data_IF_732603965567
#
_entry.id   IF_732603965567
#
_cell.length_a   1.000
_cell.length_b   1.000
_cell.length_c   1.000
_cell.angle_alpha   90.00
_cell.angle_beta   90.00
_cell.angle_gamma   90.00
#
_symmetry.space_group_name_H-M   'P 1'
#
loop_
_entity.id
_entity.type
_entity.pdbx_description
1 polymer ?
#
# COMPACT_ATOMS: atom_id res chain seq x y z
N UNK A 1 2.47 -20.07 -8.50
CA UNK A 1 2.39 -19.32 -7.18
C UNK A 1 0.95 -18.57 -7.34
N UNK A 2 -0.41 -18.96 -6.46
CA UNK A 2 -1.64 -18.25 -6.87
C UNK A 2 -1.52 -17.01 -5.99
N UNK A 3 -2.60 -15.71 -6.74
CA UNK A 3 -2.22 -15.00 -5.94
C UNK A 3 -3.55 -14.72 -5.14
N UNK A 4 -3.51 -14.23 -3.95
CA UNK A 4 -4.92 -14.02 -3.36
C UNK A 4 -5.49 -12.74 -3.23
N UNK A 5 -6.77 -12.57 -3.34
CA UNK A 5 -7.20 -10.79 -3.29
C UNK A 5 -8.71 -10.33 -2.84
N UNK A 6 -8.11 -9.66 -2.32
CA UNK A 6 -9.57 -9.01 -1.08
C UNK A 6 -9.29 -7.44 -1.44
N UNK A 7 -11.14 -7.06 -1.64
CA UNK A 7 -11.50 -6.05 -2.15
C UNK A 7 -12.29 -5.40 -1.24
N UNK A 8 -12.05 -5.94 0.37
CA UNK A 8 -12.75 -5.23 1.24
C UNK A 8 -12.56 -3.82 2.17
N UNK A 9 -11.67 -3.44 1.31
CA UNK A 9 -11.69 -1.81 1.36
C UNK A 9 -12.06 -1.00 -0.65
N UNK A 10 -13.17 -1.03 0.17
CA UNK A 10 -13.79 -0.25 -1.35
C UNK A 10 -13.90 1.54 -1.64
N UNK A 11 -13.63 2.09 -0.72
CA UNK A 11 -13.56 3.64 -0.91
C UNK A 11 -12.28 4.21 -1.68
N UNK A 12 -13.10 4.91 -2.63
CA UNK A 12 -12.17 5.59 -3.23
C UNK A 12 -12.64 7.22 -3.05
N UNK A 13 -11.67 8.39 -4.11
CA UNK A 13 -11.97 9.87 -3.59
C UNK A 13 -10.99 10.12 -2.15
N UNK A 14 -11.92 11.43 -2.06
CA UNK A 14 -10.99 12.55 -0.71
C UNK A 14 -11.14 12.03 0.44
N UNK A 15 -9.99 11.91 1.52
CA UNK A 15 -10.57 12.32 2.87
C UNK A 15 -11.74 12.62 3.26
N UNK A 16 -11.74 14.05 3.00
CA UNK A 16 -12.49 14.96 3.33
C UNK A 16 -14.20 14.33 3.06
N UNK A 17 -14.74 13.81 1.71
CA UNK A 17 -15.29 12.95 1.36
C UNK A 17 -16.61 12.25 2.52
N UNK A 18 -15.78 11.39 3.55
CA UNK A 18 -16.20 10.71 4.40
C UNK A 18 -15.83 11.48 5.71
N UNK A 19 -15.18 12.67 5.74
CA UNK A 19 -15.64 13.70 7.33
C UNK A 19 -16.54 14.45 7.37
N UNK A 20 -17.16 14.46 8.33
CA UNK A 20 -18.39 15.42 8.73
C UNK A 20 -17.81 16.36 9.72
N UNK A 21 -17.51 17.82 9.40
CA UNK A 21 -18.04 19.15 10.63
C UNK A 21 -17.98 18.66 12.21
N UNK A 22 -17.17 19.30 13.06
CA UNK A 22 -16.91 19.09 14.33
C UNK A 22 -17.46 20.31 15.13
N UNK A 23 -18.44 20.46 16.28
CA UNK A 23 -18.52 22.07 16.99
C UNK A 23 -17.39 22.81 17.00
N UNK A 24 -15.98 22.28 17.21
CA UNK A 24 -14.84 23.08 17.39
C UNK A 24 -14.13 23.42 15.99
N UNK A 25 -14.59 23.66 14.88
CA UNK A 25 -14.89 23.64 14.01
C UNK A 25 -13.69 22.89 12.84
N UNK A 26 -13.48 21.56 13.74
CA UNK A 26 -12.57 20.32 12.89
C UNK A 26 -13.38 19.79 12.41
N UNK A 27 -12.72 18.13 11.87
CA UNK A 27 -13.57 17.28 11.25
C UNK A 27 -13.06 15.53 11.56
N UNK A 28 -14.13 15.34 11.64
CA UNK A 28 -14.16 13.73 11.87
C UNK A 28 -13.82 12.95 10.85
N UNK A 29 -14.03 11.55 10.76
CA UNK A 29 -14.40 10.52 10.01
C UNK A 29 -15.93 10.41 10.60
N UNK A 30 -16.96 10.41 9.08
CA UNK A 30 -18.31 10.05 9.56
C UNK A 30 -18.35 8.42 10.25
N UNK A 31 -19.59 8.74 11.26
CA UNK A 31 -19.75 7.41 11.95
C UNK A 31 -20.36 6.09 11.22
N UNK A 32 -21.13 7.06 10.46
CA UNK A 32 -21.52 5.36 9.24
C UNK A 32 -20.26 4.63 8.53
N UNK A 33 -18.79 5.70 8.12
CA UNK A 33 -17.57 5.25 7.67
C UNK A 33 -17.09 4.67 8.35
N UNK A 34 -16.88 5.38 9.62
CA UNK A 34 -16.30 4.00 10.66
C UNK A 34 -16.85 2.78 10.48
N UNK A 35 -17.96 2.68 11.08
CA UNK A 35 -18.61 1.97 11.05
C UNK A 35 -18.48 0.34 10.03
N UNK A 36 -18.65 1.07 8.79
CA UNK A 36 -18.29 0.39 7.75
C UNK A 36 -16.44 0.30 7.48
N UNK A 37 -16.09 1.05 7.59
CA UNK A 37 -14.04 0.67 8.31
C UNK A 37 -13.94 -0.67 9.03
N UNK A 38 -15.02 -0.78 10.12
CA UNK A 38 -14.44 -1.31 11.16
C UNK A 38 -15.32 -2.42 10.73
N UNK A 39 -16.49 -2.78 9.97
CA UNK A 39 -16.38 -4.32 9.55
C UNK A 39 -15.60 -4.79 8.44
N UNK A 40 -15.39 -3.97 7.66
CA UNK A 40 -14.07 -4.29 6.44
C UNK A 40 -12.97 -5.25 7.26
N UNK A 41 -12.51 -4.66 8.31
CA UNK A 41 -11.29 -5.07 9.27
C UNK A 41 -11.35 -6.60 9.60
N UNK A 42 -12.86 -6.82 10.39
CA UNK A 42 -13.12 -8.42 10.08
C UNK A 42 -12.85 -9.10 8.86
N UNK A 43 -12.56 -8.81 8.11
CA UNK A 43 -12.44 -9.30 6.52
C UNK A 43 -10.86 -9.27 6.27
N UNK A 44 -10.17 -8.28 6.53
CA UNK A 44 -8.61 -7.82 6.05
C UNK A 44 -7.72 -8.25 7.34
N UNK A 45 -7.89 -8.44 8.30
CA UNK A 45 -7.70 -9.23 9.35
C UNK A 45 -7.20 -10.82 9.26
N UNK A 46 -8.07 -11.39 9.19
CA UNK A 46 -7.86 -12.63 8.39
C UNK A 46 -7.22 -13.16 7.56
N UNK A 47 -7.70 -12.16 6.96
CA UNK A 47 -6.99 -12.34 5.00
C UNK A 47 -5.36 -12.13 5.00
N UNK A 48 -5.37 -11.26 5.69
CA UNK A 48 -3.80 -11.11 5.66
C UNK A 48 -3.12 -11.75 6.93
N UNK A 49 -3.09 -11.75 8.23
CA UNK A 49 -2.83 -12.96 9.34
C UNK A 49 -2.87 -14.60 8.84
N UNK A 50 -3.81 -14.80 8.16
CA UNK A 50 -4.03 -16.84 7.79
C UNK A 50 -2.75 -16.52 6.50
N UNK A 51 -3.15 -15.81 5.37
CA UNK A 51 -1.99 -15.64 4.14
C UNK A 51 -0.37 -15.87 4.67
N UNK A 52 -0.15 -14.75 6.05
CA UNK A 52 0.98 -14.57 6.14
C UNK A 52 1.13 -15.66 7.09
N UNK A 53 0.31 -16.32 7.81
CA UNK A 53 0.91 -17.54 8.99
C UNK A 53 0.94 -18.95 7.71
N UNK A 54 0.49 -19.60 6.71
CA UNK A 54 0.65 -19.72 5.86
C UNK A 54 1.74 -19.53 4.61
N UNK A 55 2.65 -18.95 4.72
CA UNK A 55 4.21 -18.64 4.02
C UNK A 55 4.25 -17.46 2.84
N UNK A 56 2.98 -16.71 2.82
CA UNK A 56 2.98 -15.62 2.20
C UNK A 56 4.23 -14.19 3.16
N UNK A 57 4.73 -13.97 1.99
CA UNK A 57 5.92 -12.40 2.33
C UNK A 57 5.62 -11.24 1.76
N UNK A 58 4.62 -11.09 0.63
CA UNK A 58 4.74 -10.07 -0.02
C UNK A 58 2.83 -9.58 -0.62
N UNK A 59 3.00 -8.79 0.19
CA UNK A 59 1.48 -7.99 0.22
C UNK A 59 1.39 -6.75 -1.26
N UNK A 60 0.61 -7.04 -2.19
CA UNK A 60 1.05 -5.69 -2.81
C UNK A 60 -0.91 -5.12 -3.11
N UNK A 61 -0.72 -3.75 -3.26
CA UNK A 61 -1.94 -2.94 -3.20
C UNK A 61 -1.73 -2.10 -4.03
N UNK A 62 -2.59 -2.65 -4.76
CA UNK A 62 -3.06 -2.05 -6.24
C UNK A 62 -3.97 -1.34 -6.82
N UNK A 63 -4.68 -0.27 -7.72
CA UNK A 63 -5.84 0.25 -8.18
C UNK A 63 -5.72 1.39 -7.41
N UNK A 64 -4.73 1.95 -6.78
CA UNK A 64 -4.64 3.24 -6.26
C UNK A 64 -4.67 4.10 -6.96
N UNK A 65 -6.05 5.08 -7.21
CA UNK A 65 -6.38 6.12 -8.41
C UNK A 65 -5.60 7.25 -8.28
N UNK A 66 -5.25 8.30 -9.46
CA UNK A 66 -4.25 9.30 -9.32
C UNK A 66 -5.10 10.61 -8.76
N UNK A 67 -4.39 11.11 -8.00
CA UNK A 67 -5.26 12.28 -7.05
C UNK A 67 -4.18 13.53 -7.25
N UNK A 68 -4.37 14.73 -7.10
CA UNK A 68 -3.59 16.37 -7.05
C UNK A 68 -2.69 16.20 -5.74
N UNK A 69 -2.84 15.31 -4.62
CA UNK A 69 -2.47 14.97 -3.39
C UNK A 69 -2.14 14.05 -2.74
N UNK A 70 -1.27 13.14 -2.57
CA UNK A 70 -1.36 12.11 -1.71
C UNK A 70 -2.37 11.74 -0.30
N UNK A 71 -2.15 12.95 0.57
CA UNK A 71 -2.56 13.60 1.95
C UNK A 71 -4.14 13.37 2.12
N UNK A 72 -4.50 13.86 0.86
CA UNK A 72 -5.78 13.91 0.27
C UNK A 72 -6.74 12.33 0.14
N UNK A 73 -5.57 11.75 -0.77
CA UNK A 73 -6.31 10.54 -0.55
C UNK A 73 -7.21 9.35 -0.18
N UNK A 74 -8.38 8.75 0.08
CA UNK A 74 -8.83 8.28 1.15
C UNK A 74 -7.99 6.74 1.05
N UNK A 75 -7.79 6.07 -0.36
CA UNK A 75 -7.10 4.87 -0.27
C UNK A 75 -5.55 4.77 0.33
N UNK A 76 -5.09 6.25 0.27
CA UNK A 76 -3.42 6.17 0.94
C UNK A 76 -4.14 6.27 2.33
N UNK A 77 -4.30 7.22 2.66
CA UNK A 77 -5.39 7.29 4.11
C UNK A 77 -5.50 5.97 5.12
N UNK A 78 -6.16 5.20 4.06
CA UNK A 78 -6.59 3.26 4.37
C UNK A 78 -5.28 2.33 4.12
N UNK A 79 -4.91 2.86 3.07
CA UNK A 79 -2.93 1.97 3.49
C UNK A 79 -2.78 1.82 4.58
N UNK A 80 -1.97 3.37 4.85
CA UNK A 80 -1.37 3.52 5.90
C UNK A 80 -1.64 3.44 7.37
N UNK A 81 -3.05 3.08 7.47
CA UNK A 81 -3.30 2.51 8.60
C UNK A 81 -3.51 0.68 8.48
N UNK A 82 -3.70 0.36 7.64
CA UNK A 82 -3.61 -1.36 6.88
C UNK A 82 -2.10 -1.38 7.47
N UNK A 83 -0.98 -0.82 6.87
CA UNK A 83 0.28 -0.88 6.95
C UNK A 83 1.03 -0.87 8.41
N UNK A 84 0.10 0.09 9.12
CA UNK A 84 0.68 0.16 10.67
C UNK A 84 0.33 -0.67 11.50
N UNK A 85 -1.05 -0.87 11.46
CA UNK A 85 -1.96 -1.69 12.64
C UNK A 85 -2.28 -2.88 12.19
N UNK A 86 -2.49 -3.52 11.00
CA UNK A 86 -2.29 -4.48 10.70
C UNK A 86 -1.21 -5.63 9.64
N UNK A 87 -0.44 -4.90 8.47
CA UNK A 87 0.44 -5.52 7.83
C UNK A 87 1.65 -5.94 8.50
N UNK A 88 2.37 -4.48 9.21
CA UNK A 88 3.87 -4.79 9.94
C UNK A 88 3.45 -5.24 11.79
N UNK A 89 2.42 -5.53 11.86
CA UNK A 89 1.41 -5.66 13.43
C UNK A 89 2.30 -6.99 13.89
N UNK A 90 2.67 -6.91 15.17
CA UNK A 90 3.13 -8.39 15.09
C UNK A 90 1.97 -9.23 15.08
N UNK A 91 2.59 -10.62 15.17
CA UNK A 91 1.52 -11.55 14.52
C UNK A 91 0.99 -12.26 15.79
N UNK A 92 1.22 -12.43 17.20
CA UNK A 92 0.98 -12.94 17.98
C UNK A 92 -0.41 -11.90 18.60
N UNK A 93 -0.03 -10.48 18.46
CA UNK A 93 -1.24 -9.57 18.89
C UNK A 93 -2.20 -9.67 17.42
N UNK A 94 -2.28 -9.46 16.77
CA UNK A 94 -3.05 -9.75 15.85
C UNK A 94 -3.81 -10.77 15.56
N UNK A 95 -3.13 -12.30 15.96
CA UNK A 95 -4.02 -13.93 16.26
C UNK A 95 -4.86 -13.32 17.70
N UNK A 96 -4.33 -12.59 18.46
CA UNK A 96 -5.21 -12.58 19.89
C UNK A 96 -6.52 -11.94 19.51
N UNK A 97 -6.49 -10.63 18.37
CA UNK A 97 -7.55 -10.01 17.89
C UNK A 97 -8.67 -10.43 16.77
N UNK A 98 -8.16 -11.66 16.08
CA UNK A 98 -8.79 -12.89 15.28
C UNK A 98 -9.42 -13.69 16.16
N UNK A 99 -8.35 -14.41 16.99
CA UNK A 99 -9.40 -16.05 17.67
C UNK A 99 -9.52 -15.61 18.73
N UNK A 100 -10.83 -15.38 19.06
CA UNK A 100 -11.49 -14.82 20.13
C UNK A 100 -12.25 -16.13 20.85
N UNK A 101 -12.72 -16.30 22.17
CA UNK A 101 -11.78 -16.23 23.46
C UNK A 101 -10.16 -16.62 23.05
N UNK A 102 -9.03 -15.65 23.29
CA UNK A 102 -7.75 -16.49 23.09
C UNK A 102 -7.32 -17.29 23.78
N UNK A 103 -7.88 -17.81 24.91
CA UNK A 103 -7.39 -18.75 25.75
C UNK A 103 -7.96 -20.61 25.39
N UNK A 104 -8.90 -20.08 24.36
CA UNK A 104 -9.17 -21.41 23.56
C UNK A 104 -8.35 -21.71 22.23
N UNK A 105 -7.58 -20.75 21.72
CA UNK A 105 -6.95 -20.73 20.79
C UNK A 105 -5.37 -20.32 20.93
N UNK A 106 -4.96 -20.42 21.72
CA UNK A 106 -3.40 -20.12 22.73
C UNK A 106 -2.67 -20.85 21.93
N UNK A 107 -2.70 -22.21 21.96
CA UNK A 107 -1.88 -23.24 20.87
C UNK A 107 -2.25 -22.76 19.27
N UNK A 108 -3.29 -22.29 19.02
CA UNK A 108 -3.81 -22.13 17.77
C UNK A 108 -2.61 -20.67 16.93
N UNK A 109 -2.58 -20.10 17.79
CA UNK A 109 -1.77 -18.87 17.64
C UNK A 109 -0.36 -18.84 17.81
N UNK A 110 0.34 -19.77 18.65
CA UNK A 110 1.63 -19.59 19.21
C UNK A 110 2.10 -20.30 17.82
N UNK A 111 1.46 -21.49 17.24
CA UNK A 111 1.79 -22.06 15.74
C UNK A 111 1.64 -21.54 14.84
N UNK A 112 0.77 -20.38 14.78
CA UNK A 112 0.71 -19.59 13.29
C UNK A 112 1.67 -17.97 13.27
N UNK A 113 2.16 -18.35 14.24
CA UNK A 113 2.89 -16.79 14.20
C UNK A 113 4.23 -16.90 12.67
N UNK A 114 4.62 -15.27 12.97
CA UNK A 114 5.19 -15.03 11.27
C UNK A 114 5.86 -13.74 11.49
N UNK A 115 6.74 -13.91 11.13
CA UNK A 115 7.92 -12.52 11.56
C UNK A 115 7.32 -11.33 10.54
N UNK A 116 6.53 -10.40 10.94
CA UNK A 116 6.27 -9.22 10.19
C UNK A 116 7.16 -8.38 9.46
N UNK A 117 8.29 -8.37 10.32
CA UNK A 117 9.56 -7.37 9.50
C UNK A 117 9.85 -8.08 8.16
N UNK A 118 9.54 -9.18 8.28
CA UNK A 118 9.59 -9.97 6.78
C UNK A 118 8.76 -10.11 5.73
N UNK A 119 7.33 -9.73 6.02
CA UNK A 119 6.52 -9.15 5.16
C UNK A 119 7.24 -7.79 4.26
N UNK A 120 7.25 -8.02 2.78
CA UNK A 120 7.18 -7.06 1.76
C UNK A 120 6.31 -6.31 1.61
N UNK A 121 6.01 -5.20 1.65
CA UNK A 121 4.56 -4.44 1.11
C UNK A 121 4.76 -3.34 -0.21
N UNK A 122 4.02 -3.95 -1.18
CA UNK A 122 4.59 -3.02 -2.45
C UNK A 122 3.22 -2.13 -2.53
N UNK A 123 3.02 -1.05 -2.57
CA UNK A 123 2.02 0.14 -2.73
C UNK A 123 2.11 0.46 -4.40
N UNK A 124 1.77 0.31 -5.26
CA UNK A 124 1.42 0.70 -6.92
C UNK A 124 0.35 1.93 -6.80
N UNK A 125 0.89 3.28 -7.00
CA UNK A 125 0.59 4.50 -7.10
C UNK A 125 0.16 4.83 -8.95
N UNK A 126 -1.41 5.17 -9.41
CA UNK A 126 -1.35 5.47 -10.58
C UNK A 126 -1.07 6.87 -10.49
N UNK A 127 -0.72 8.00 -10.98
CA UNK A 127 -0.55 9.14 -11.08
C UNK A 127 -1.11 9.83 -12.35
N UNK A 128 -1.15 11.20 -12.57
CA UNK A 128 -1.88 11.80 -13.70
C UNK A 128 -0.54 12.13 -14.28
N UNK A 129 0.27 12.38 -13.74
CA UNK A 129 2.01 12.13 -14.90
C UNK A 129 2.20 11.06 -15.59
N UNK A 130 2.71 11.10 -16.49
CA UNK A 130 2.70 10.03 -17.55
C UNK A 130 4.20 10.10 -17.83
N UNK A 131 4.63 11.45 -17.86
CA UNK A 131 5.78 11.29 -18.27
C UNK A 131 7.61 11.12 -17.34
N UNK A 132 8.24 10.49 -17.34
CA UNK A 132 9.27 10.47 -16.38
C UNK A 132 10.00 11.46 -15.91
N UNK A 133 10.09 12.49 -16.48
CA UNK A 133 10.70 13.84 -16.08
C UNK A 133 10.07 14.17 -15.13
N UNK A 134 8.03 14.43 -15.32
CA UNK A 134 7.22 15.67 -14.66
C UNK A 134 7.01 14.39 -13.35
N UNK A 135 6.92 13.12 -13.28
CA UNK A 135 7.63 12.24 -12.22
C UNK A 135 8.48 12.58 -11.05
N UNK A 136 9.83 12.78 -11.84
CA UNK A 136 10.74 12.90 -10.92
C UNK A 136 10.66 14.20 -10.75
N UNK A 137 10.08 14.97 -11.19
CA UNK A 137 10.10 16.58 -10.63
C UNK A 137 9.30 16.84 -9.15
N UNK A 138 8.35 15.65 -9.12
CA UNK A 138 7.40 15.71 -7.96
C UNK A 138 8.28 16.28 -6.66
N UNK A 139 8.19 16.75 -6.19
CA UNK A 139 8.18 17.30 -4.16
C UNK A 139 7.53 15.91 -3.83
N UNK A 140 8.45 15.38 -2.93
CA UNK A 140 7.89 14.02 -2.05
C UNK A 140 7.18 15.31 -1.32
N UNK A 141 6.33 15.21 -0.54
CA UNK A 141 5.36 16.80 0.58
C UNK A 141 5.58 16.04 1.81
N UNK A 142 5.31 16.81 2.94
CA UNK A 142 5.12 16.56 4.21
C UNK A 142 4.19 15.72 4.56
N UNK A 143 3.75 14.86 5.09
CA UNK A 143 2.55 13.49 4.83
C UNK A 143 2.40 12.85 3.71
N UNK A 144 3.28 13.15 3.00
CA UNK A 144 3.08 12.02 1.67
C UNK A 144 3.92 10.49 2.16
N UNK A 145 3.03 9.41 2.13
CA UNK A 145 3.66 8.24 2.21
C UNK A 145 5.17 7.90 1.23
N UNK A 146 5.40 8.62 0.59
CA UNK A 146 6.61 8.87 -0.52
C UNK A 146 7.95 8.89 0.88
N UNK A 147 7.61 9.92 1.96
CA UNK A 147 8.49 10.04 2.50
C UNK A 147 8.91 8.87 3.79
N UNK A 148 7.71 7.79 4.03
CA UNK A 148 8.09 6.48 4.55
C UNK A 148 8.49 5.54 4.17
N UNK A 149 8.34 5.74 3.12
CA UNK A 149 8.50 4.69 1.95
C UNK A 149 10.30 4.33 1.91
N UNK A 150 10.63 2.86 2.00
CA UNK A 150 12.01 2.53 2.09
C UNK A 150 12.58 2.82 0.76
N UNK A 151 11.96 2.46 -0.75
CA UNK A 151 11.89 2.15 -1.63
C UNK A 151 10.96 2.92 -2.89
N UNK A 152 11.51 3.89 -3.39
CA UNK A 152 10.33 4.57 -4.54
C UNK A 152 10.87 4.20 -5.92
N UNK A 153 10.29 4.02 -7.17
CA UNK A 153 10.40 3.36 -8.07
C UNK A 153 9.42 4.29 -9.09
N UNK A 154 9.62 4.77 -9.83
CA UNK A 154 8.88 5.70 -10.81
C UNK A 154 8.74 5.22 -12.08
N UNK A 155 7.76 4.99 -12.90
CA UNK A 155 7.70 4.10 -14.12
C UNK A 155 7.25 5.37 -14.63
N UNK A 156 7.64 5.72 -16.04
CA UNK A 156 6.97 6.76 -17.21
C UNK A 156 7.41 6.56 -18.45
N UNK A 157 6.65 7.32 -19.31
CA UNK A 157 7.22 7.25 -20.91
C UNK A 157 8.14 8.07 -20.93
N UNK A 158 9.14 8.02 -21.89
CA UNK A 158 10.09 9.18 -22.71
C UNK A 158 10.22 9.38 -24.05
N UNK A 159 10.15 10.49 -24.96
CA UNK A 159 10.08 10.51 -25.94
C UNK A 159 11.40 10.23 -26.76
N UNK A 160 12.09 9.20 -27.71
CA UNK A 160 13.06 9.36 -28.34
C UNK A 160 12.75 9.63 -29.87
N UNK A 161 13.00 10.38 -30.08
CA UNK A 161 13.14 10.81 -31.97
C UNK A 161 11.28 10.57 -32.17
N UNK A 162 11.07 9.00 -32.57
CA UNK A 162 9.74 8.86 -33.14
C UNK A 162 9.31 8.15 -32.34
N UNK A 163 9.80 7.30 -31.45
CA UNK A 163 9.01 6.16 -30.13
C UNK A 163 8.91 6.78 -28.90
N UNK A 164 8.05 6.20 -28.92
CA UNK A 164 7.76 6.55 -27.01
C UNK A 164 8.13 5.07 -25.90
N UNK A 165 9.56 5.17 -26.08
CA UNK A 165 10.16 4.33 -24.51
C UNK A 165 9.61 4.05 -23.36
N UNK A 166 9.56 3.37 -22.63
CA UNK A 166 9.05 3.30 -21.05
C UNK A 166 10.05 3.05 -20.39
N UNK A 167 10.10 4.11 -19.03
CA UNK A 167 11.28 3.95 -18.84
C UNK A 167 11.03 4.27 -16.89
N UNK A 168 12.18 3.27 -16.24
CA UNK A 168 12.17 3.01 -14.78
C UNK A 168 13.02 3.71 -14.33
N UNK A 169 13.22 4.15 -12.57
CA UNK A 169 14.29 4.78 -12.56
C UNK A 169 13.93 4.41 -10.49
N UNK A 170 15.10 4.48 -10.15
CA UNK A 170 14.66 4.33 -8.67
C UNK A 170 15.02 5.72 -7.56
N UNK A 171 14.15 6.30 -7.32
CA UNK A 171 14.08 8.13 -6.79
C UNK A 171 14.61 8.11 -5.35
N UNK A 172 14.52 6.70 -5.11
CA UNK A 172 14.85 6.55 -3.70
C UNK A 172 14.86 4.92 -3.10
N UNK A 173 16.05 5.11 -2.48
CA UNK A 173 16.35 3.44 -1.85
C UNK A 173 17.14 4.04 -0.50
N UNK A 174 16.49 3.18 0.33
CA UNK A 174 17.11 2.96 1.56
C UNK A 174 17.57 1.89 1.84
N UNK A 175 19.01 1.11 2.79
CA UNK A 175 19.75 -0.32 3.07
C UNK A 175 20.44 -0.92 2.49
N UNK A 176 20.54 0.00 1.00
CA UNK A 176 22.04 -0.21 0.11
C UNK A 176 22.64 0.35 -0.80
N UNK A 177 23.50 -0.08 -1.90
CA UNK A 177 23.85 0.64 -2.93
C UNK A 177 22.50 0.55 -3.74
N UNK A 178 22.13 1.70 -4.42
CA UNK A 178 21.30 2.64 -5.73
C UNK A 178 21.79 2.44 -7.04
N UNK A 179 21.22 2.07 -7.90
CA UNK A 179 21.60 2.61 -9.64
C UNK A 179 21.08 3.71 -9.85
N UNK A 180 21.86 4.73 -10.27
CA UNK A 180 21.59 5.80 -10.84
C UNK A 180 20.83 6.06 -11.93
N UNK A 181 20.77 4.81 -12.71
CA UNK A 181 20.58 5.06 -14.03
C UNK A 181 18.99 4.68 -14.57
N UNK A 182 18.42 5.42 -15.46
CA UNK A 182 17.41 5.39 -16.24
C UNK A 182 17.35 3.99 -16.87
N UNK A 183 16.62 3.06 -16.59
CA UNK A 183 16.36 1.61 -17.59
C UNK A 183 15.10 1.90 -18.44
N UNK A 184 15.71 1.47 -19.58
CA UNK A 184 14.37 0.74 -20.22
C UNK A 184 13.56 -0.23 -19.75
N UNK A 185 12.30 -0.54 -19.52
CA UNK A 185 11.65 -1.64 -19.24
C UNK A 185 10.35 -1.67 -20.85
N UNK A 186 9.86 -2.97 -21.03
CA UNK A 186 8.59 -3.49 -21.73
C UNK A 186 8.08 -4.19 -21.04
N UNK A 187 6.98 -4.36 -21.32
CA UNK A 187 5.58 -5.32 -20.66
C UNK A 187 5.13 -6.60 -21.94
N UNK A 188 6.36 -7.20 -21.48
CA UNK A 188 5.85 -8.58 -22.20
C UNK A 188 4.55 -9.53 -21.86
N UNK A 189 4.70 -10.59 -22.18
CA UNK A 189 3.59 -12.19 -22.18
C UNK A 189 3.79 -12.16 -20.34
N UNK A 190 5.22 -12.07 -20.17
CA UNK A 190 5.06 -12.60 -18.60
C UNK A 190 5.82 -11.47 -17.50
N UNK A 191 5.19 -10.28 -17.91
CA UNK A 191 5.20 -9.21 -17.72
C UNK A 191 6.21 -8.06 -17.59
N UNK A 192 6.73 -7.29 -16.61
CA UNK A 192 7.75 -6.22 -16.60
C UNK A 192 8.92 -7.02 -17.11
N UNK A 193 9.52 -6.46 -18.36
CA UNK A 193 10.82 -6.96 -18.54
C UNK A 193 11.96 -6.24 -18.60
N UNK A 194 12.96 -5.80 -18.00
CA UNK A 194 13.94 -4.93 -18.15
C UNK A 194 15.41 -4.98 -19.47
N UNK A 195 14.81 -4.13 -20.07
CA UNK A 195 16.66 -3.86 -21.28
C UNK A 195 17.59 -4.28 -20.89
#
# INVERSE_FOLDING_TARGET
MDAFYSNACPWVGRVRDFQVPTPDGGREFDWGWKAAYNHALYTVRPFLYFHCAAGTRRVVVDGVEPMDSPADSIQVFVFDELYRKIIHRDAETLGMEICLPVWKHREFIDAHRYDHAQVTTLLLVTTEETRLEDLLARKVATGDMGATANTIVVLGSEREGSRLARKLCVVKHRGSAMSEDIVEFRVGPRGLELG
#
